data_IF_418600070756
#
_entry.id   IF_418600070756
#
_cell.length_a   1.000
_cell.length_b   1.000
_cell.length_c   1.000
_cell.angle_alpha   90.00
_cell.angle_beta   90.00
_cell.angle_gamma   90.00
#
_symmetry.space_group_name_H-M   'P 1'
#
loop_
_entity.id
_entity.type
_entity.pdbx_description
1 polymer ?
#
# COMPACT_ATOMS: atom_id res chain seq x y z
N UNK A 1 10.04 -23.30 29.75
CA UNK A 1 9.32 -22.50 28.20
C UNK A 1 8.23 -21.90 28.86
N UNK A 2 7.71 -20.86 28.46
CA UNK A 2 6.82 -20.58 28.90
C UNK A 2 5.62 -20.84 27.52
N UNK A 3 3.95 -20.80 27.93
CA UNK A 3 3.12 -21.01 26.81
C UNK A 3 2.94 -19.55 25.69
N UNK A 4 3.59 -18.17 26.59
CA UNK A 4 3.94 -17.23 25.56
C UNK A 4 4.78 -17.14 24.20
N UNK A 5 5.86 -17.73 24.61
CA UNK A 5 6.11 -18.26 22.84
C UNK A 5 5.43 -18.71 21.90
N UNK A 6 4.56 -20.03 22.32
CA UNK A 6 3.76 -20.49 21.11
C UNK A 6 2.74 -19.78 20.30
N UNK A 7 2.01 -18.43 21.49
CA UNK A 7 1.31 -17.56 20.85
C UNK A 7 1.74 -16.12 19.92
N UNK A 8 3.17 -15.84 20.04
CA UNK A 8 3.96 -15.00 18.87
C UNK A 8 4.10 -16.09 17.42
N UNK A 9 3.94 -17.34 17.68
CA UNK A 9 4.20 -17.85 16.02
C UNK A 9 2.54 -17.77 15.47
N UNK A 10 1.92 -17.37 15.79
CA UNK A 10 0.79 -16.78 15.47
C UNK A 10 0.01 -15.65 14.65
N UNK A 11 0.96 -14.60 14.41
CA UNK A 11 1.48 -13.97 14.24
C UNK A 11 1.40 -13.63 12.98
N UNK A 12 0.48 -12.37 12.76
CA UNK A 12 0.77 -11.53 11.31
C UNK A 12 0.18 -12.41 10.19
N UNK A 13 -0.82 -12.36 10.14
CA UNK A 13 -1.60 -12.65 8.54
C UNK A 13 -2.41 -11.66 8.13
N UNK A 14 -2.14 -10.42 8.41
CA UNK A 14 -2.51 -9.07 8.15
C UNK A 14 -0.95 -8.19 7.81
N UNK A 15 -1.74 -7.37 6.77
CA UNK A 15 -1.11 -6.05 6.20
C UNK A 15 -1.56 -4.72 6.20
N UNK A 16 -0.87 -3.94 5.83
CA UNK A 16 -1.66 -2.38 5.63
C UNK A 16 -0.93 -2.42 3.89
N UNK A 17 -2.16 -2.07 3.33
CA UNK A 17 -1.69 -2.03 2.08
C UNK A 17 -1.86 -0.62 1.65
N UNK A 18 -1.43 0.21 0.76
CA UNK A 18 -2.22 1.92 0.77
C UNK A 18 -1.85 1.96 -1.42
N UNK A 19 -2.60 2.74 -1.86
CA UNK A 19 -2.59 2.61 -3.24
C UNK A 19 -2.86 4.20 -3.37
N UNK A 20 -1.72 4.61 -3.59
CA UNK A 20 -1.42 6.29 -4.22
C UNK A 20 -2.45 6.58 -5.41
N UNK A 21 -3.44 7.13 -5.76
CA UNK A 21 -4.04 7.23 -7.15
C UNK A 21 -3.84 9.34 -6.92
N UNK A 22 -4.03 9.58 -8.66
CA UNK A 22 -4.37 10.84 -8.63
C UNK A 22 -5.80 11.80 -8.15
N UNK A 23 -6.50 11.08 -7.34
CA UNK A 23 -7.65 11.61 -7.21
C UNK A 23 -7.68 11.53 -6.11
N UNK A 24 -7.33 10.19 -5.20
CA UNK A 24 -7.59 9.81 -4.32
C UNK A 24 -6.42 8.75 -3.58
N UNK A 25 -5.96 8.61 -2.27
CA UNK A 25 -5.51 7.67 -1.49
C UNK A 25 -6.08 7.16 -1.41
N UNK A 26 -5.69 5.32 -0.96
CA UNK A 26 -6.72 4.87 -0.14
C UNK A 26 -6.31 3.68 0.26
N UNK A 27 -5.94 3.00 1.55
CA UNK A 27 -5.25 1.99 2.61
C UNK A 27 -6.01 1.34 2.99
N UNK A 28 -6.22 0.12 3.46
CA UNK A 28 -6.66 -1.55 3.59
C UNK A 28 -5.89 -2.17 4.44
N UNK A 29 -6.69 -3.12 5.13
CA UNK A 29 -5.80 -3.99 5.90
C UNK A 29 -6.28 -5.22 5.29
N UNK A 30 -5.03 -5.85 5.00
CA UNK A 30 -5.51 -7.16 4.30
C UNK A 30 -5.10 -8.67 4.66
N UNK A 31 -5.39 -9.49 4.64
CA UNK A 31 -5.60 -10.96 5.01
C UNK A 31 -4.69 -11.57 4.10
N UNK A 32 -2.86 -11.88 4.64
CA UNK A 32 -2.05 -11.74 3.77
C UNK A 32 -2.32 -13.36 3.39
N UNK A 33 -3.32 -14.37 4.11
CA UNK A 33 -3.51 -15.66 3.82
C UNK A 33 -4.47 -16.27 2.99
N UNK A 34 -5.42 -14.88 2.89
CA UNK A 34 -6.09 -15.16 1.84
C UNK A 34 -6.55 -14.00 0.47
N UNK A 35 -5.38 -13.31 0.83
CA UNK A 35 -5.25 -12.06 -0.16
C UNK A 35 -6.68 -10.78 -0.10
N UNK A 36 -7.50 -11.06 0.73
CA UNK A 36 -8.81 -10.08 1.08
C UNK A 36 -8.59 -9.37 2.14
N UNK A 37 -9.18 -8.49 1.41
CA UNK A 37 -9.24 -7.19 2.35
C UNK A 37 -9.99 -7.29 3.31
N UNK A 38 -9.78 -6.83 4.36
CA UNK A 38 -10.64 -7.31 5.77
C UNK A 38 -11.02 -5.29 6.34
N UNK A 39 -12.47 -5.54 6.27
CA UNK A 39 -13.17 -4.17 6.64
C UNK A 39 -13.20 -2.99 5.39
N UNK A 40 -13.80 -2.16 5.72
CA UNK A 40 -13.52 -0.96 4.63
C UNK A 40 -12.64 -0.41 4.54
N UNK A 41 -12.60 -0.01 3.46
CA UNK A 41 -11.17 1.13 2.35
C UNK A 41 -11.13 1.92 3.50
N UNK A 42 -10.15 2.96 4.22
CA UNK A 42 -10.02 4.20 4.12
C UNK A 42 -9.57 5.08 2.85
N UNK A 43 -9.91 6.16 2.56
CA UNK A 43 -9.67 7.57 1.54
C UNK A 43 -9.43 8.86 2.17
N UNK A 44 -8.29 9.18 1.55
CA UNK A 44 -8.50 10.60 1.64
C UNK A 44 -7.86 11.49 0.43
N UNK A 45 -8.31 12.53 -0.55
CA UNK A 45 -8.28 13.02 -1.36
C UNK A 45 -7.17 13.25 -1.27
N UNK A 46 -6.33 12.95 -2.21
CA UNK A 46 -5.08 13.26 -2.91
C UNK A 46 -4.49 14.94 -2.71
N UNK A 47 -3.91 15.28 -2.07
CA UNK A 47 -3.44 16.43 -1.88
C UNK A 47 -2.74 17.44 -3.10
N UNK A 48 -3.05 18.70 -3.21
CA UNK A 48 -3.36 19.64 -4.44
C UNK A 48 -2.50 20.86 -4.00
N UNK A 49 -0.91 20.89 -4.82
CA UNK A 49 -0.31 19.81 -5.54
C UNK A 49 0.30 18.40 -4.77
N UNK A 50 0.25 17.86 -5.14
CA UNK A 50 0.68 16.14 -5.01
C UNK A 50 2.23 16.11 -5.22
N UNK A 51 2.66 16.96 -4.53
CA UNK A 51 4.31 16.90 -3.77
C UNK A 51 4.93 15.64 -3.45
N UNK A 52 5.44 15.17 -3.20
CA UNK A 52 5.77 13.77 -2.51
C UNK A 52 6.09 14.19 -1.00
N UNK A 53 6.13 15.14 -0.10
CA UNK A 53 5.75 15.64 1.01
C UNK A 53 4.76 15.56 1.46
N UNK A 54 3.36 15.93 0.67
CA UNK A 54 2.65 16.06 0.76
C UNK A 54 1.61 14.98 0.77
N UNK A 55 2.17 14.09 -0.31
CA UNK A 55 1.43 12.56 -0.05
C UNK A 55 1.80 11.93 0.52
N UNK A 56 3.04 11.95 1.50
CA UNK A 56 3.61 11.39 2.13
C UNK A 56 2.68 11.29 3.83
N UNK A 57 2.61 12.49 3.90
CA UNK A 57 2.07 12.81 4.99
C UNK A 57 0.25 12.17 4.96
N UNK A 58 -0.06 12.22 3.80
CA UNK A 58 -1.74 11.65 3.50
C UNK A 58 -1.55 10.28 4.11
N UNK A 59 -0.37 9.41 3.52
CA UNK A 59 -0.21 7.87 3.57
C UNK A 59 0.20 8.18 4.97
N UNK A 60 0.73 8.66 5.70
CA UNK A 60 1.02 8.50 6.99
C UNK A 60 -0.21 8.55 7.78
N UNK A 61 -1.72 9.36 7.96
CA UNK A 61 -2.93 9.86 8.40
C UNK A 61 -3.69 8.30 7.75
N UNK A 62 -3.51 7.50 6.57
CA UNK A 62 -4.27 6.53 6.78
C UNK A 62 -3.37 5.69 7.53
N UNK A 63 -1.99 5.40 7.51
CA UNK A 63 -1.69 4.25 8.03
C UNK A 63 -2.22 4.54 9.98
N UNK A 64 -2.12 5.82 10.19
CA UNK A 64 -2.18 5.68 11.51
C UNK A 64 -4.18 5.01 11.85
N UNK A 65 -4.95 5.62 11.20
CA UNK A 65 -5.86 5.38 11.29
C UNK A 65 -6.62 4.04 10.90
N UNK A 66 -5.74 3.15 9.97
CA UNK A 66 -5.75 1.51 9.83
C UNK A 66 -5.44 1.44 11.51
N UNK A 67 -3.54 1.44 11.58
CA UNK A 67 -3.20 0.92 13.09
C UNK A 67 -4.36 1.14 14.02
N UNK A 68 -5.48 1.76 14.25
CA UNK A 68 -6.36 1.79 15.34
C UNK A 68 -7.58 0.71 15.25
N UNK A 69 -7.43 -0.01 13.81
CA UNK A 69 -8.29 -0.85 13.73
C UNK A 69 -8.46 -2.18 13.79
N UNK A 70 -9.54 -3.21 14.99
CA UNK A 70 -9.66 -4.50 14.82
C UNK A 70 -8.17 -5.30 13.65
N UNK A 71 -7.71 -5.99 14.21
CA UNK A 71 -6.89 -7.03 13.28
C UNK A 71 -5.56 -5.99 12.32
N UNK A 72 -5.48 -4.86 13.05
CA UNK A 72 -3.99 -4.36 12.44
C UNK A 72 -3.32 -4.64 12.42
N UNK A 73 -1.94 -4.96 11.88
CA UNK A 73 -1.04 -5.36 11.76
C UNK A 73 0.10 -5.01 13.18
N UNK A 74 0.75 -5.28 13.59
CA UNK A 74 2.38 -4.73 14.22
C UNK A 74 2.72 -3.46 13.95
N UNK A 75 2.89 -2.07 15.11
CA UNK A 75 3.55 -1.45 14.44
C UNK A 75 4.41 -1.37 13.71
N UNK A 76 5.25 -1.70 13.48
CA UNK A 76 6.38 -2.55 12.88
C UNK A 76 6.39 -3.44 11.53
N UNK A 77 5.14 -3.49 11.33
CA UNK A 77 5.38 -4.62 10.21
C UNK A 77 5.24 -3.66 8.84
N UNK A 78 6.55 -4.67 7.79
CA UNK A 78 5.86 -3.36 6.51
C UNK A 78 4.25 -3.56 6.32
N UNK A 79 4.61 -1.89 5.48
CA UNK A 79 3.68 -1.23 4.48
C UNK A 79 3.97 -1.23 2.87
N UNK A 80 2.91 -1.96 2.36
CA UNK A 80 3.03 -2.28 1.04
C UNK A 80 2.21 -1.06 0.36
N UNK A 81 3.03 -0.19 -0.68
CA UNK A 81 2.43 0.79 -0.96
C UNK A 81 2.30 0.76 -3.19
N UNK A 82 1.11 0.99 -3.65
CA UNK A 82 1.47 1.26 -5.20
C UNK A 82 0.99 2.47 -5.27
N UNK A 83 2.08 3.06 -6.67
CA UNK A 83 2.31 4.19 -6.93
C UNK A 83 2.28 4.37 -8.61
N UNK A 84 1.33 5.28 -9.02
CA UNK A 84 1.18 5.15 -10.44
C UNK A 84 2.45 5.65 -11.39
N UNK A 85 3.74 5.37 -11.15
CA UNK A 85 5.02 5.47 -11.55
C UNK A 85 5.77 4.50 -11.97
N UNK A 86 6.58 4.65 -12.92
CA UNK A 86 7.75 3.55 -13.06
C UNK A 86 8.33 3.82 -11.47
N UNK A 87 8.35 2.82 -11.13
CA UNK A 87 9.60 2.58 -10.27
C UNK A 87 10.68 1.40 -10.36
N UNK A 88 11.99 2.37 -9.90
CA UNK A 88 12.89 1.66 -10.40
C UNK A 88 14.17 1.62 -9.38
N UNK A 89 14.55 0.14 -8.40
CA UNK A 89 15.36 0.58 -7.11
C UNK A 89 15.16 1.22 -6.22
N UNK A 90 13.76 1.41 -6.10
CA UNK A 90 12.92 2.30 -4.79
C UNK A 90 13.14 4.29 -5.32
N UNK A 91 13.18 3.96 -7.10
CA UNK A 91 13.16 5.72 -7.12
C UNK A 91 12.00 5.92 -8.55
N UNK A 92 11.37 6.68 -8.38
CA UNK A 92 10.05 7.15 -9.36
C UNK A 92 11.06 7.93 -10.49
N UNK A 93 10.29 6.96 -11.61
CA UNK A 93 11.08 7.54 -12.63
C UNK A 93 10.01 8.23 -13.38
N UNK A 94 9.11 8.40 -13.45
CA UNK A 94 7.84 9.07 -13.93
C UNK A 94 6.62 9.28 -13.12
N UNK A 95 5.99 10.20 -13.51
CA UNK A 95 5.04 11.56 -13.27
C UNK A 95 4.17 11.68 -13.87
N UNK A 96 3.02 10.58 -13.87
CA UNK A 96 2.09 10.50 -14.95
C UNK A 96 0.72 11.29 -14.64
N UNK A 97 0.46 11.31 -13.17
CA UNK A 97 -1.16 11.58 -12.29
C UNK A 97 -0.55 12.11 -11.19
N UNK A 98 0.52 12.63 -10.81
CA UNK A 98 0.99 13.59 -9.52
C UNK A 98 2.08 14.89 -10.35
N UNK A 99 2.31 15.64 -9.32
CA UNK A 99 3.83 16.75 -9.03
C UNK A 99 4.97 16.16 -10.33
N UNK A 100 5.13 16.58 -11.22
CA UNK A 100 6.54 16.63 -11.55
C UNK A 100 7.57 16.49 -10.42
N UNK A 101 7.80 16.39 -9.14
CA UNK A 101 8.88 16.73 -8.24
C UNK A 101 8.91 15.27 -7.78
N UNK A 102 8.43 14.48 -8.09
CA UNK A 102 8.49 13.04 -8.03
C UNK A 102 9.14 12.30 -8.82
N UNK A 103 9.43 13.24 -10.08
CA UNK A 103 10.95 11.98 -10.67
C UNK A 103 12.15 12.01 -10.18
N UNK A 104 12.82 11.24 -10.19
CA UNK A 104 14.15 11.09 -9.37
C UNK A 104 14.05 11.09 -7.64
N UNK A 105 12.63 11.39 -7.49
CA UNK A 105 12.91 10.86 -6.10
C UNK A 105 12.75 9.49 -5.64
N UNK A 106 13.59 9.29 -4.56
CA UNK A 106 14.05 7.85 -3.57
C UNK A 106 12.42 7.83 -2.69
N UNK A 107 11.38 7.12 -3.40
CA UNK A 107 9.84 6.77 -2.88
C UNK A 107 10.44 6.10 -1.51
N UNK A 108 11.20 4.93 -1.81
CA UNK A 108 11.51 3.80 -0.41
C UNK A 108 11.95 4.24 1.18
N UNK A 109 13.06 5.32 0.21
CA UNK A 109 13.53 6.38 1.46
C UNK A 109 12.07 7.06 2.43
N UNK A 110 11.74 8.15 1.36
CA UNK A 110 10.35 8.83 1.65
C UNK A 110 9.22 8.09 2.54
N UNK A 111 8.69 7.28 2.33
CA UNK A 111 7.82 6.66 2.99
C UNK A 111 8.46 6.33 3.96
N UNK A 112 9.34 4.92 4.00
CA UNK A 112 10.41 4.81 5.51
C UNK A 112 10.16 5.75 6.70
N UNK A 113 10.80 7.02 6.31
CA UNK A 113 11.49 7.74 7.09
C UNK A 113 9.78 8.56 7.50
N UNK A 114 9.14 8.80 6.72
CA UNK A 114 7.31 9.21 7.49
C UNK A 114 7.06 8.36 7.78
N UNK A 115 6.93 7.16 8.27
CA UNK A 115 6.00 5.69 8.56
C UNK A 115 6.65 5.18 9.35
N UNK A 116 8.38 5.66 9.46
CA UNK A 116 9.35 4.73 10.77
C UNK A 116 8.61 3.00 10.67
N UNK A 117 8.66 2.94 10.02
CA UNK A 117 9.02 0.99 9.43
C UNK A 117 8.87 0.82 8.11
N UNK A 118 9.51 -0.48 7.96
CA UNK A 118 9.57 -0.97 6.33
C UNK A 118 8.43 -0.78 5.07
N UNK A 119 9.20 -0.20 3.87
CA UNK A 119 7.93 0.15 2.96
C UNK A 119 8.53 -0.54 2.23
N UNK A 120 7.70 -0.97 1.36
CA UNK A 120 7.27 -1.39 0.14
C UNK A 120 6.53 -1.02 -1.05
N UNK A 121 7.52 -0.21 -1.87
CA UNK A 121 7.00 0.67 -3.30
C UNK A 121 6.95 -0.10 -4.65
N UNK A 122 5.47 -0.55 -4.74
CA UNK A 122 5.84 -0.82 -6.37
C UNK A 122 4.53 0.04 -7.73
N UNK A 123 5.20 -0.44 -8.58
CA UNK A 123 3.96 0.33 -9.57
C UNK A 123 2.57 -0.28 -9.31
N UNK A 124 1.71 0.29 -9.71
CA UNK A 124 0.32 -0.36 -9.74
C UNK A 124 -0.23 -1.49 -10.42
N UNK A 125 0.38 -1.32 -11.66
CA UNK A 125 0.62 -2.67 -12.72
C UNK A 125 1.64 -4.06 -12.36
N UNK A 126 2.65 -3.49 -11.84
CA UNK A 126 3.12 -4.71 -11.04
C UNK A 126 2.42 -5.08 -9.87
N UNK A 127 2.01 -4.18 -9.04
CA UNK A 127 1.22 -5.04 -7.43
C UNK A 127 0.40 -5.57 -8.03
N UNK A 128 -0.25 -5.38 -8.74
CA UNK A 128 -1.48 -6.23 -9.33
C UNK A 128 -1.18 -7.60 -10.35
N UNK A 129 -0.11 -7.53 -10.60
CA UNK A 129 0.33 -8.72 -11.90
C UNK A 129 0.78 -9.88 -10.77
N UNK A 130 1.60 -8.81 -9.79
CA UNK A 130 2.24 -9.88 -8.70
C UNK A 130 0.73 -11.07 -7.43
N UNK A 131 -0.22 -9.83 -7.00
CA UNK A 131 -1.30 -10.40 -6.29
C UNK A 131 -1.88 -11.56 -7.52
N UNK A 132 -2.14 -11.54 -8.51
CA UNK A 132 -3.01 -12.29 -9.49
C UNK A 132 -2.41 -13.63 -9.56
N UNK A 133 -0.96 -13.38 -9.69
CA UNK A 133 -0.08 -14.55 -9.36
C UNK A 133 0.34 -15.67 -8.19
N UNK A 134 -0.11 -14.69 -7.33
CA UNK A 134 -0.39 -15.30 -5.55
C UNK A 134 -1.80 -15.95 -5.43
N UNK A 135 -2.48 -15.21 -5.54
CA UNK A 135 -4.09 -15.21 -5.33
C UNK A 135 -5.32 -15.59 -5.56
N UNK A 136 -5.11 -15.25 -7.69
CA UNK A 136 -5.81 -16.13 -8.44
C UNK A 136 -7.23 -15.29 -8.64
N UNK A 137 -8.16 -15.74 -9.05
CA UNK A 137 -9.23 -14.96 -8.69
C UNK A 137 -9.57 -14.39 -7.88
N UNK A 138 -9.17 -14.76 -6.60
CA UNK A 138 -10.06 -14.05 -5.00
C UNK A 138 -9.28 -12.57 -5.26
N UNK A 139 -7.83 -12.55 -5.61
CA UNK A 139 -6.96 -10.95 -6.23
C UNK A 139 -7.88 -10.34 -6.95
N UNK A 140 -8.40 -10.59 -7.95
CA UNK A 140 -8.89 -9.71 -9.08
C UNK A 140 -10.23 -9.14 -8.70
N UNK A 141 -11.22 -9.66 -7.50
CA UNK A 141 -11.82 -8.71 -6.72
C UNK A 141 -11.32 -7.16 -6.37
N UNK A 142 -10.06 -7.66 -5.50
CA UNK A 142 -9.21 -6.37 -5.23
C UNK A 142 -8.89 -5.45 -6.22
N UNK A 143 -8.20 -6.38 -7.12
CA UNK A 143 -7.79 -5.28 -8.29
C UNK A 143 -8.88 -4.66 -9.05
N UNK A 144 -9.27 -4.80 -9.76
CA UNK A 144 -11.00 -4.52 -10.11
C UNK A 144 -11.89 -3.82 -9.24
N UNK A 145 -11.67 -3.60 -8.10
CA UNK A 145 -12.88 -2.25 -7.10
C UNK A 145 -11.71 -1.04 -7.20
N UNK A 146 -9.69 -1.61 -7.19
CA UNK A 146 -9.13 -1.01 -7.04
C UNK A 146 -8.28 -0.35 -7.95
N UNK A 147 -8.08 -0.43 -9.14
CA UNK A 147 -7.76 -0.51 -10.38
C UNK A 147 -9.09 -0.78 -11.36
N UNK A 148 -10.13 0.02 -11.92
CA UNK A 148 -11.21 -0.58 -13.03
C UNK A 148 -10.38 -0.43 -14.04
N UNK A 149 -9.72 -0.09 -14.50
CA UNK A 149 -8.66 0.04 -15.60
C UNK A 149 -8.13 -1.07 -16.26
N UNK A 150 -7.23 -1.56 -15.13
CA UNK A 150 -6.24 -3.07 -15.36
C UNK A 150 -7.34 -4.40 -15.97
N UNK A 151 -9.02 -4.77 -14.68
CA UNK A 151 -9.82 -5.65 -14.72
C UNK A 151 -9.82 -5.62 -16.29
N UNK A 152 -10.19 -4.68 -17.16
CA UNK A 152 -10.96 -4.56 -18.56
C UNK A 152 -9.63 -4.67 -19.49
N UNK A 153 -8.74 -5.42 -19.32
CA UNK A 153 -7.24 -5.52 -20.60
C UNK A 153 -7.88 -7.04 -20.59
N UNK A 154 -8.29 -7.56 -21.96
CA UNK A 154 -8.24 -9.16 -22.05
C UNK A 154 -6.67 -9.76 -21.76
#
# INVERSE_FOLDING_TARGET
MSKDEKSKKNTVSTAIGVDIGGTGIKGGIVDLKKGKLLGSRYRIDTPTPSTPQAVAEVVRQIVEELGTRDKAPATDAPVGITFPAIIHEGVALSAANVDKSWIDTDVDTLFTDVLQRPVQVMNDADAAGLAEARYGAEAEAWVSASYPSISRCP
#
